data_IF_207218129178
#
_entry.id   IF_207218129178
#
_cell.length_a   1.000
_cell.length_b   1.000
_cell.length_c   1.000
_cell.angle_alpha   90.00
_cell.angle_beta   90.00
_cell.angle_gamma   90.00
#
_symmetry.space_group_name_H-M   'P 1'
#
loop_
_entity.id
_entity.type
_entity.pdbx_description
1 polymer ?
#
# COMPACT_ATOMS: atom_id res chain seq x y z
N UNK A 1 -9.84 -7.67 4.16
CA UNK A 1 -10.18 -8.39 2.85
C UNK A 1 -9.67 -9.24 1.95
N UNK A 2 -10.07 -10.64 1.70
CA UNK A 2 -9.74 -11.91 0.96
C UNK A 2 -10.11 -11.06 -0.62
N UNK A 3 -9.71 -11.80 -1.42
CA UNK A 3 -9.83 -11.05 -2.85
C UNK A 3 -10.07 -12.53 -3.32
N UNK A 4 -9.83 -13.99 -2.93
CA UNK A 4 -9.95 -14.94 -3.67
C UNK A 4 -9.09 -15.11 -4.76
N UNK A 5 -7.63 -14.78 -4.64
CA UNK A 5 -6.61 -15.07 -5.42
C UNK A 5 -6.06 -16.34 -5.58
N UNK A 6 -5.60 -16.28 -4.14
CA UNK A 6 -5.38 -17.68 -3.73
C UNK A 6 -6.44 -18.65 -2.48
N UNK A 7 -5.74 -20.26 -2.92
CA UNK A 7 -6.50 -20.90 -1.51
C UNK A 7 -6.26 -20.59 -0.33
N UNK A 8 -4.45 -20.45 -0.13
CA UNK A 8 -3.96 -19.85 1.33
C UNK A 8 -4.63 -18.46 1.97
N UNK A 9 -5.61 -17.72 1.25
CA UNK A 9 -5.70 -16.83 2.08
C UNK A 9 -6.76 -16.74 2.70
N UNK A 10 -7.81 -18.04 3.14
CA UNK A 10 -8.74 -18.58 4.08
C UNK A 10 -7.75 -18.75 5.19
N UNK A 11 -6.69 -19.31 5.57
CA UNK A 11 -5.66 -19.46 6.55
C UNK A 11 -5.16 -18.22 6.71
N UNK A 12 -4.94 -17.30 6.15
CA UNK A 12 -4.47 -16.39 6.58
C UNK A 12 -5.56 -15.28 7.36
N UNK A 13 -6.50 -15.45 6.61
CA UNK A 13 -7.48 -14.94 7.12
C UNK A 13 -7.83 -14.89 9.18
N UNK A 14 -7.86 -16.63 8.74
CA UNK A 14 -8.01 -17.41 10.21
C UNK A 14 -6.81 -16.80 10.98
N UNK A 15 -5.97 -17.21 10.83
CA UNK A 15 -4.80 -16.37 11.68
C UNK A 15 -4.31 -15.11 11.97
N UNK A 16 -4.91 -13.91 11.37
CA UNK A 16 -5.14 -12.87 11.11
C UNK A 16 -6.25 -12.61 12.49
N UNK A 17 -7.30 -13.44 11.97
CA UNK A 17 -8.58 -13.13 13.68
C UNK A 17 -7.95 -13.42 14.69
N UNK A 18 -7.28 -14.83 14.64
CA UNK A 18 -6.63 -15.19 16.28
C UNK A 18 -5.84 -14.33 17.04
N UNK A 19 -5.05 -13.24 15.63
CA UNK A 19 -4.04 -12.13 16.14
C UNK A 19 -4.91 -11.13 17.04
N UNK A 20 -5.84 -10.82 15.75
CA UNK A 20 -6.86 -9.53 16.43
C UNK A 20 -7.54 -9.57 17.91
N UNK A 21 -8.21 -10.87 18.01
CA UNK A 21 -8.82 -11.73 18.97
C UNK A 21 -8.07 -11.32 20.50
N UNK A 22 -6.61 -11.60 20.45
CA UNK A 22 -5.94 -11.58 21.43
C UNK A 22 -5.39 -10.42 21.96
N UNK A 23 -6.21 -9.28 21.07
CA UNK A 23 -5.68 -8.03 21.28
C UNK A 23 -6.90 -7.61 21.54
N UNK A 24 -8.12 -7.87 21.70
CA UNK A 24 -9.57 -7.39 22.09
C UNK A 24 -10.13 -6.43 21.42
N UNK A 25 -9.38 -6.62 19.81
CA UNK A 25 -10.58 -5.49 18.95
C UNK A 25 -11.47 -6.27 18.05
N UNK A 26 -12.46 -5.57 16.88
CA UNK A 26 -13.28 -6.12 16.33
C UNK A 26 -12.46 -6.52 15.00
N UNK A 27 -13.06 -7.32 14.52
CA UNK A 27 -12.25 -7.45 13.27
C UNK A 27 -13.54 -8.04 12.38
N UNK A 28 -12.82 -7.55 11.23
CA UNK A 28 -14.07 -7.56 10.16
C UNK A 28 -13.78 -8.37 8.66
N UNK A 29 -13.75 -8.91 7.99
CA UNK A 29 -13.95 -9.48 6.76
C UNK A 29 -14.98 -9.69 6.08
N UNK A 30 -14.68 -9.87 4.58
CA UNK A 30 -15.10 -9.87 3.56
C UNK A 30 -14.59 -10.80 2.75
N UNK A 31 -14.98 -11.22 1.64
CA UNK A 31 -14.61 -11.84 0.00
C UNK A 31 -15.10 -11.56 -1.27
N UNK A 32 -13.90 -10.71 -2.15
CA UNK A 32 -14.51 -10.61 -3.10
C UNK A 32 -13.79 -11.26 -4.46
N UNK A 33 -14.39 -11.98 -5.08
CA UNK A 33 -14.14 -12.64 -6.80
C UNK A 33 -13.41 -11.64 -7.33
N UNK A 34 -11.69 -10.94 -7.14
CA UNK A 34 -11.43 -10.37 -7.76
C UNK A 34 -10.79 -10.86 -9.44
N UNK A 35 -10.30 -12.30 -9.87
CA UNK A 35 -10.08 -12.63 -10.73
C UNK A 35 -11.65 -12.38 -11.99
N UNK A 36 -12.99 -12.97 -11.35
CA UNK A 36 -14.08 -12.64 -12.04
C UNK A 36 -14.24 -11.57 -12.36
N UNK A 37 -14.26 -10.43 -11.64
CA UNK A 37 -14.51 -8.49 -11.48
C UNK A 37 -13.69 -8.46 -12.81
N UNK A 38 -12.25 -8.33 -12.51
CA UNK A 38 -11.26 -8.08 -13.05
C UNK A 38 -11.48 -8.32 -14.43
N UNK A 39 -12.03 -9.84 -15.07
CA UNK A 39 -12.84 -10.14 -16.10
C UNK A 39 -13.64 -9.21 -16.96
N UNK A 40 -14.55 -9.04 -16.22
CA UNK A 40 -15.94 -8.31 -16.61
C UNK A 40 -16.04 -6.81 -16.86
N UNK A 41 -14.65 -6.50 -15.71
CA UNK A 41 -14.80 -4.86 -15.71
C UNK A 41 -13.63 -4.50 -16.84
N UNK A 42 -13.12 -5.33 -17.89
CA UNK A 42 -11.58 -5.47 -18.33
C UNK A 42 -10.60 -4.44 -17.63
N UNK A 43 -10.27 -4.76 -16.05
CA UNK A 43 -9.12 -3.88 -15.75
C UNK A 43 -8.31 -5.02 -14.79
N UNK A 44 -7.13 -4.61 -14.61
CA UNK A 44 -6.19 -5.64 -13.51
C UNK A 44 -6.89 -5.49 -12.65
N UNK A 45 -6.49 -7.26 -12.07
CA UNK A 45 -6.61 -7.76 -10.72
C UNK A 45 -5.99 -6.58 -9.74
N UNK A 46 -5.27 -5.97 -9.68
CA UNK A 46 -4.35 -4.74 -9.09
C UNK A 46 -5.28 -3.94 -8.66
N UNK A 47 -6.13 -3.10 -9.97
CA UNK A 47 -6.97 -2.41 -9.64
C UNK A 47 -8.32 -2.46 -9.00
N UNK A 48 -8.83 -4.00 -9.89
CA UNK A 48 -10.04 -4.20 -9.12
C UNK A 48 -9.74 -4.31 -7.58
N UNK A 49 -9.14 -4.87 -7.28
CA UNK A 49 -8.74 -5.44 -5.89
C UNK A 49 -8.20 -4.52 -4.56
N UNK A 50 -8.12 -3.71 -5.29
CA UNK A 50 -7.46 -1.90 -4.59
C UNK A 50 -9.14 -1.00 -4.44
N UNK A 51 -9.94 -1.21 -5.72
CA UNK A 51 -11.06 -0.72 -5.96
C UNK A 51 -12.28 -1.24 -4.63
N UNK A 52 -12.73 -2.54 -4.44
CA UNK A 52 -13.45 -3.06 -3.98
C UNK A 52 -12.77 -3.27 -2.38
N UNK A 53 -11.46 -3.04 -2.01
CA UNK A 53 -11.29 -2.74 -0.63
C UNK A 53 -11.29 -1.96 -0.42
N UNK A 54 -11.03 -0.33 -0.84
CA UNK A 54 -11.14 0.83 -0.33
C UNK A 54 -12.42 1.10 0.01
N UNK A 55 -13.70 1.03 -1.14
CA UNK A 55 -14.76 0.75 -1.06
C UNK A 55 -15.44 0.24 0.09
N UNK A 56 -14.80 -0.78 0.69
CA UNK A 56 -15.56 -1.80 1.71
C UNK A 56 -14.94 -1.21 2.81
N UNK A 57 -13.87 -0.67 2.87
CA UNK A 57 -12.81 -0.28 3.99
C UNK A 57 -13.91 1.26 4.64
N UNK A 58 -14.32 1.96 3.56
CA UNK A 58 -14.98 2.72 3.51
C UNK A 58 -16.72 3.22 4.28
N UNK A 59 -16.60 1.54 3.68
CA UNK A 59 -18.27 1.36 3.84
C UNK A 59 -18.19 1.23 5.55
N UNK A 60 -17.33 0.30 6.26
CA UNK A 60 -17.46 -0.28 7.07
C UNK A 60 -16.85 0.49 8.23
N UNK A 61 -15.52 1.78 8.03
CA UNK A 61 -15.98 3.19 8.78
C UNK A 61 -16.89 3.65 9.07
N UNK A 62 -17.32 3.93 7.66
CA UNK A 62 -18.81 4.95 8.00
C UNK A 62 -19.90 4.10 9.26
N UNK A 63 -20.07 3.11 8.91
CA UNK A 63 -21.31 1.85 9.92
C UNK A 63 -20.98 2.00 11.17
N UNK A 64 -19.23 1.98 11.42
CA UNK A 64 -18.69 1.59 12.81
C UNK A 64 -18.73 3.05 13.56
N UNK A 65 -18.44 4.42 12.85
CA UNK A 65 -18.29 5.37 13.48
C UNK A 65 -16.76 5.83 13.21
N UNK A 66 -16.17 5.20 12.26
CA UNK A 66 -14.35 5.29 12.87
C UNK A 66 -14.16 6.73 12.03
N UNK A 67 -13.02 7.61 12.65
CA UNK A 67 -12.70 8.88 12.09
C UNK A 67 -11.70 8.33 10.96
N UNK A 68 -11.29 7.30 10.22
CA UNK A 68 -9.95 7.28 9.67
C UNK A 68 -9.84 5.79 9.60
N UNK A 69 -9.27 5.07 7.93
CA UNK A 69 -8.95 4.30 7.71
C UNK A 69 -7.13 4.34 7.64
N UNK A 70 -6.78 3.80 8.71
CA UNK A 70 -5.44 3.56 8.55
C UNK A 70 -4.61 2.58 7.49
N UNK A 71 -3.80 2.42 7.06
CA UNK A 71 -3.48 1.14 5.70
C UNK A 71 -1.20 1.59 5.91
N UNK A 72 -1.09 0.60 5.54
CA UNK A 72 -0.11 -0.25 6.34
C UNK A 72 1.76 0.43 4.88
N UNK A 73 1.07 1.01 4.15
CA UNK A 73 1.93 1.67 2.99
C UNK A 73 2.97 1.94 4.05
N UNK A 74 4.76 1.84 3.24
CA UNK A 74 5.61 2.59 4.39
C UNK A 74 6.23 2.55 3.04
N UNK A 75 7.86 3.58 3.29
CA UNK A 75 8.88 4.43 2.39
C UNK A 75 8.87 3.32 1.25
N UNK A 76 9.13 2.17 1.23
CA UNK A 76 9.40 1.17 0.15
C UNK A 76 8.66 1.18 -1.10
N UNK A 77 6.98 1.45 -0.12
CA UNK A 77 5.86 1.13 -1.17
C UNK A 77 5.77 2.76 -1.87
N UNK A 78 6.42 3.96 -0.87
CA UNK A 78 6.23 5.22 -1.63
C UNK A 78 7.33 5.25 -3.16
N UNK A 79 8.72 4.67 -2.48
CA UNK A 79 9.82 4.61 -3.91
C UNK A 79 8.83 3.95 -4.88
N UNK A 80 8.50 2.76 -4.62
CA UNK A 80 7.98 1.84 -5.77
C UNK A 80 6.93 2.81 -6.67
N UNK A 81 6.22 3.63 -5.93
CA UNK A 81 4.73 4.69 -6.42
C UNK A 81 5.18 5.95 -7.19
N UNK A 82 6.50 6.45 -6.97
CA UNK A 82 6.77 7.18 -7.25
C UNK A 82 7.97 6.37 -8.93
N UNK A 83 9.14 5.30 -8.92
CA UNK A 83 9.16 5.22 -9.96
C UNK A 83 8.28 4.24 -11.08
N UNK A 84 7.13 3.97 -10.49
CA UNK A 84 6.19 3.30 -11.33
C UNK A 84 5.03 4.79 -12.18
N UNK A 85 5.25 5.80 -11.38
CA UNK A 85 4.54 6.98 -12.16
C UNK A 85 5.60 7.89 -13.07
N UNK A 86 7.10 7.74 -12.71
CA UNK A 86 8.19 8.25 -13.53
C UNK A 86 8.26 7.07 -15.08
N UNK A 87 8.36 5.76 -14.49
CA UNK A 87 8.21 5.03 -16.11
C UNK A 87 7.14 4.76 -16.77
N UNK A 88 5.53 5.43 -16.47
CA UNK A 88 4.67 5.67 -17.23
C UNK A 88 4.43 7.47 -18.08
N UNK A 89 5.73 8.31 -17.25
CA UNK A 89 5.62 9.83 -17.56
C UNK A 89 4.35 10.39 -16.77
N UNK A 90 4.94 10.92 -16.21
CA UNK A 90 3.99 11.72 -15.24
C UNK A 90 4.24 13.35 -14.70
N UNK A 91 3.57 14.28 -14.87
CA UNK A 91 4.19 15.55 -14.66
C UNK A 91 4.05 15.40 -12.89
N UNK A 92 4.50 17.10 -12.22
CA UNK A 92 4.73 16.88 -10.69
C UNK A 92 3.94 16.30 -10.15
N UNK A 93 2.65 16.04 -9.78
CA UNK A 93 1.53 15.71 -9.12
C UNK A 93 1.63 13.56 -9.43
N UNK A 94 2.78 13.32 -10.04
CA UNK A 94 2.88 11.85 -9.61
C UNK A 94 4.14 11.56 -9.22
N UNK A 95 4.91 12.53 -9.22
CA UNK A 95 6.37 12.44 -8.99
C UNK A 95 6.04 12.43 -6.88
N UNK A 96 5.03 13.21 -6.19
CA UNK A 96 4.72 13.16 -4.70
C UNK A 96 4.84 11.70 -4.46
N UNK A 97 4.29 11.09 -5.22
CA UNK A 97 3.82 9.94 -4.71
C UNK A 97 2.29 9.51 -3.57
N UNK A 98 2.29 8.78 -2.73
CA UNK A 98 1.12 9.04 -1.86
C UNK A 98 1.23 9.77 -0.46
N UNK A 99 0.19 10.73 -0.49
CA UNK A 99 -0.11 11.42 0.91
C UNK A 99 0.03 11.13 1.76
N UNK A 100 0.03 11.25 2.85
CA UNK A 100 0.27 10.95 4.31
C UNK A 100 -1.30 11.30 4.62
N UNK A 101 -1.73 12.01 4.49
CA UNK A 101 -3.73 11.87 4.38
C UNK A 101 -3.79 12.19 2.64
N UNK A 102 -4.90 10.99 2.81
CA UNK A 102 -5.67 11.58 1.21
C UNK A 102 -7.04 11.33 1.54
N UNK A 103 -8.05 11.95 1.22
CA UNK A 103 -8.86 12.11 1.34
C UNK A 103 -9.95 11.88 0.03
N UNK A 104 -9.35 11.07 -0.90
CA UNK A 104 -9.87 10.23 -2.04
C UNK A 104 -11.33 9.54 -1.50
N UNK A 105 -11.74 9.39 -0.29
CA UNK A 105 -12.85 8.49 -0.07
C UNK A 105 -13.72 9.51 1.32
N UNK A 106 -14.79 9.22 1.34
CA UNK A 106 -15.48 9.87 2.40
C UNK A 106 -14.90 9.75 3.75
N UNK A 107 -14.49 8.39 4.32
CA UNK A 107 -13.47 8.15 5.38
C UNK A 107 -11.92 8.72 5.05
N UNK A 108 -11.47 9.86 5.47
CA UNK A 108 -10.19 9.98 5.31
C UNK A 108 -8.72 8.80 5.55
N UNK A 109 -8.23 8.25 4.36
CA UNK A 109 -6.89 7.18 4.41
C UNK A 109 -5.43 8.41 4.98
N UNK A 110 -5.20 7.29 6.33
CA UNK A 110 -4.13 7.76 6.27
C UNK A 110 -2.87 6.50 6.39
N UNK A 111 -1.24 7.03 6.16
CA UNK A 111 -0.42 6.09 6.01
C UNK A 111 0.67 6.06 7.40
N UNK A 112 0.37 6.02 8.72
CA UNK A 112 1.49 6.14 9.46
C UNK A 112 2.74 6.12 9.37
N UNK A 113 3.32 5.05 8.36
CA UNK A 113 4.35 4.13 8.53
C UNK A 113 5.10 4.22 6.98
N UNK A 114 4.67 5.51 6.54
CA UNK A 114 5.09 6.09 5.06
C UNK A 114 6.32 6.22 4.91
N UNK A 115 6.81 6.98 6.17
CA UNK A 115 8.51 7.48 6.42
C UNK A 115 8.87 6.18 7.34
N UNK A 116 9.20 5.26 7.55
CA UNK A 116 9.30 3.87 8.21
C UNK A 116 9.71 3.11 6.74
N UNK A 117 11.10 2.42 6.44
CA UNK A 117 11.43 1.69 5.83
C UNK A 117 10.63 -0.14 6.14
N UNK A 118 10.50 -0.96 4.92
CA UNK A 118 10.32 -2.88 5.15
C UNK A 118 11.35 -3.17 6.18
N UNK A 119 12.60 -2.55 6.15
CA UNK A 119 14.07 -3.57 6.66
C UNK A 119 13.54 -2.78 7.98
N UNK A 120 13.23 -1.30 8.92
CA UNK A 120 12.75 -1.11 10.09
C UNK A 120 11.23 -1.62 10.29
N UNK A 121 10.97 -1.82 9.74
CA UNK A 121 9.29 -2.66 10.46
C UNK A 121 9.42 -3.98 10.50
N UNK A 122 10.81 -4.75 10.01
CA UNK A 122 10.71 -6.05 10.44
C UNK A 122 11.68 -6.57 11.51
N UNK A 123 12.66 -5.33 11.70
CA UNK A 123 13.04 -5.39 12.61
C UNK A 123 12.26 -4.80 14.02
N UNK A 124 11.50 -4.45 13.85
CA UNK A 124 10.75 -4.08 15.15
C UNK A 124 9.85 -5.50 15.46
N UNK A 125 9.04 -6.36 14.19
CA UNK A 125 8.77 -7.16 14.57
C UNK A 125 9.63 -8.70 15.32
N UNK A 126 10.84 -8.79 14.60
CA UNK A 126 11.66 -9.32 15.17
C UNK A 126 11.93 -9.32 16.35
N UNK A 127 12.01 -8.19 16.99
CA UNK A 127 12.58 -7.02 18.66
C UNK A 127 11.20 -7.69 19.38
N UNK A 128 10.15 -7.61 18.86
CA UNK A 128 8.18 -7.51 19.48
C UNK A 128 8.01 -9.25 19.46
N UNK A 129 8.93 -10.15 18.53
CA UNK A 129 8.74 -11.84 18.63
C UNK A 129 7.69 -11.83 18.09
N UNK A 130 6.82 -10.41 17.06
CA UNK A 130 5.23 -10.97 16.50
C UNK A 130 5.64 -11.69 15.28
N UNK A 131 4.98 -12.49 15.00
CA UNK A 131 4.76 -13.20 13.28
C UNK A 131 3.85 -12.79 12.16
N UNK A 132 4.39 -12.66 11.22
CA UNK A 132 3.53 -11.94 10.29
C UNK A 132 3.72 -13.07 8.82
N UNK A 133 2.54 -12.94 8.10
CA UNK A 133 2.35 -14.08 6.91
C UNK A 133 2.80 -13.42 5.53
N UNK A 134 3.77 -14.05 4.81
CA UNK A 134 4.57 -14.00 3.61
C UNK A 134 3.38 -14.12 2.80
N UNK A 135 2.42 -13.09 2.00
CA UNK A 135 1.91 -13.49 0.51
C UNK A 135 3.01 -13.76 -0.35
N UNK A 136 2.87 -14.66 -1.09
CA UNK A 136 3.71 -15.62 -2.33
C UNK A 136 3.33 -14.61 -3.30
N UNK A 137 2.28 -14.00 -3.67
CA UNK A 137 2.43 -13.18 -4.79
C UNK A 137 3.16 -12.03 -5.04
N UNK A 138 3.62 -11.58 -3.85
CA UNK A 138 4.92 -10.54 -3.78
C UNK A 138 5.64 -11.19 -4.77
N UNK A 139 6.51 -12.32 -4.46
CA UNK A 139 7.54 -12.63 -6.26
C UNK A 139 7.31 -12.41 -7.63
N UNK A 140 5.71 -12.32 -7.88
CA UNK A 140 5.13 -12.65 -9.14
C UNK A 140 5.79 -11.54 -9.94
N UNK A 141 7.07 -11.48 -10.50
CA UNK A 141 7.15 -10.46 -11.66
C UNK A 141 6.48 -9.54 -12.34
N UNK A 142 5.58 -10.53 -12.86
CA UNK A 142 4.24 -9.96 -13.95
C UNK A 142 3.33 -8.68 -13.76
N UNK A 143 3.69 -8.68 -12.36
CA UNK A 143 2.94 -7.12 -11.77
C UNK A 143 4.26 -6.53 -11.80
N UNK A 144 3.54 -5.33 -12.71
CA UNK A 144 4.87 -3.67 -12.67
C UNK A 144 5.47 -3.63 -11.08
N UNK A 145 4.77 -3.56 -10.49
CA UNK A 145 5.17 -3.04 -8.82
C UNK A 145 6.37 -4.01 -8.32
N UNK A 146 6.27 -5.25 -8.65
CA UNK A 146 6.81 -5.86 -8.24
C UNK A 146 8.20 -6.29 -9.13
N UNK A 147 8.25 -6.24 -10.12
CA UNK A 147 9.27 -5.76 -10.82
C UNK A 147 9.92 -4.53 -10.58
N UNK A 148 9.57 -3.39 -10.13
CA UNK A 148 10.46 -2.33 -10.19
C UNK A 148 10.80 -2.81 -8.39
N UNK A 149 10.04 -3.46 -7.45
CA UNK A 149 10.63 -4.03 -5.87
C UNK A 149 11.84 -4.75 -6.50
N UNK A 150 11.76 -6.17 -7.19
CA UNK A 150 12.80 -6.87 -6.86
C UNK A 150 13.78 -6.81 -8.37
N UNK A 151 13.76 -6.20 -9.00
CA UNK A 151 14.85 -5.70 -9.97
C UNK A 151 15.05 -3.92 -10.52
N UNK A 152 14.55 -3.21 -10.38
CA UNK A 152 14.63 -1.86 -10.45
C UNK A 152 15.15 -1.05 -9.45
N UNK A 153 14.73 -0.99 -8.39
CA UNK A 153 15.34 -0.83 -6.91
C UNK A 153 16.79 -1.48 -6.42
N UNK A 154 16.63 -3.15 -6.72
CA UNK A 154 18.28 -3.72 -5.94
C UNK A 154 19.07 -2.90 -7.15
N UNK A 155 19.23 -2.54 -8.23
CA UNK A 155 19.95 -2.07 -9.20
C UNK A 155 20.01 -0.81 -9.21
N UNK A 156 19.55 0.04 -8.98
CA UNK A 156 19.50 1.37 -8.13
C UNK A 156 20.37 1.40 -6.66
N UNK A 157 20.11 0.52 -5.91
CA UNK A 157 20.76 0.40 -4.76
C UNK A 157 21.96 -0.17 -4.85
N UNK A 158 22.55 -0.68 -6.05
CA UNK A 158 24.15 -1.17 -5.76
C UNK A 158 24.76 0.29 -6.77
N UNK A 159 23.89 1.36 -6.88
CA UNK A 159 24.61 2.63 -7.09
C UNK A 159 24.21 3.52 -6.15
N UNK A 160 23.69 3.30 -5.26
CA UNK A 160 22.96 4.74 -4.08
C UNK A 160 22.42 3.70 -3.29
N UNK A 161 23.12 2.85 -1.90
CA UNK A 161 22.54 2.12 -1.09
C UNK A 161 21.56 3.29 -0.27
N UNK A 162 21.04 4.41 -0.52
CA UNK A 162 20.16 4.90 0.34
C UNK A 162 19.19 5.74 -0.92
N UNK A 163 18.93 4.72 -1.86
CA UNK A 163 17.99 4.96 -3.59
C UNK A 163 16.55 5.44 -3.12
N UNK A 164 16.02 4.61 -2.10
CA UNK A 164 14.51 4.51 -1.27
C UNK A 164 14.53 6.13 -0.31
N UNK A 165 15.19 6.57 -0.09
CA UNK A 165 15.31 7.66 0.91
C UNK A 165 15.77 9.19 0.16
N UNK A 166 16.10 8.48 -0.91
CA UNK A 166 16.45 9.67 -1.93
C UNK A 166 15.08 9.48 -2.64
N UNK A 167 14.45 8.71 -3.48
CA UNK A 167 13.34 9.43 -3.70
C UNK A 167 12.00 9.21 -2.99
N UNK A 168 12.14 9.00 -2.05
CA UNK A 168 10.89 9.04 -1.13
C UNK A 168 11.32 10.79 -1.01
N UNK A 169 12.36 11.67 -0.25
CA UNK A 169 12.69 12.90 -0.62
C UNK A 169 12.43 13.71 -1.40
N UNK A 170 12.71 13.61 -2.47
CA UNK A 170 12.14 13.57 -3.63
C UNK A 170 10.66 13.76 -3.57
N UNK A 171 9.96 13.01 -3.78
CA UNK A 171 8.24 13.48 -3.41
C UNK A 171 8.21 14.33 -2.83
N UNK A 172 8.40 14.28 -1.67
CA UNK A 172 7.68 15.38 0.10
C UNK A 172 8.62 16.75 -1.05
N UNK A 173 9.47 17.40 -1.40
CA UNK A 173 10.27 17.81 -2.01
C UNK A 173 9.31 18.53 -2.84
N UNK A 174 8.77 17.68 -3.71
CA UNK A 174 7.87 17.89 -5.05
C UNK A 174 6.65 18.51 -4.73
N UNK A 175 5.96 17.90 -3.30
CA UNK A 175 4.71 18.17 -2.61
C UNK A 175 4.70 19.16 -1.89
N UNK A 176 5.85 19.76 -1.39
CA UNK A 176 5.87 20.96 -0.75
C UNK A 176 6.17 22.25 -1.98
N UNK A 177 6.93 22.12 -3.09
CA UNK A 177 6.59 23.13 -4.36
C UNK A 177 5.51 23.22 -4.97
N UNK A 178 4.51 21.90 -4.75
CA UNK A 178 3.16 22.16 -5.07
C UNK A 178 2.20 22.63 -4.29
N UNK A 179 2.22 22.74 -3.28
CA UNK A 179 1.46 23.85 -2.41
C UNK A 179 1.85 24.70 -1.76
N UNK A 180 2.98 25.25 -2.39
CA UNK A 180 3.34 26.95 -2.99
C UNK A 180 2.79 26.79 -3.64
N UNK A 181 3.07 26.72 -5.38
CA UNK A 181 2.41 26.60 -6.81
C UNK A 181 1.06 27.05 -6.14
N UNK A 182 0.13 25.86 -5.65
CA UNK A 182 -1.57 26.43 -5.48
C UNK A 182 -1.77 27.27 -4.93
N UNK A 183 -0.98 27.62 -3.61
CA UNK A 183 -1.44 29.03 -2.67
C UNK A 183 -1.23 30.30 -3.24
N UNK A 184 -0.30 30.18 -4.63
CA UNK A 184 -0.44 31.11 -5.66
C UNK A 184 -1.54 31.65 -6.69
N UNK A 185 -1.82 30.68 -7.24
CA UNK A 185 -3.13 30.62 -7.83
C UNK A 185 -4.55 30.62 -7.48
#
# INVERSE_FOLDING_TARGET
VDHSIRPESKDEVLWLRNQVDTLGLPFYTTTFDVPSLSKDLKLSEETVGRQVRYQWLNEIAQSEGYDYIAVAHHKDDQAESILAHLIRGTGLNGLTGMAVVSNDYDIPVIRPLLDVTKTELLSYLAHGKLTYCIDSTNDDIRYQRNRIRHRIIPELESINPNVVDAIARLGSSVSEDLAVISNLT
#
